data_IF_564048810360
#
_entry.id   IF_564048810360
#
_cell.length_a   1.000
_cell.length_b   1.000
_cell.length_c   1.000
_cell.angle_alpha   90.00
_cell.angle_beta   90.00
_cell.angle_gamma   90.00
#
_symmetry.space_group_name_H-M   'P 1'
#
loop_
_entity.id
_entity.type
_entity.pdbx_description
1 polymer ?
#
# COMPACT_ATOMS: atom_id res chain seq x y z
N UNK A 1 9.58 -25.60 -26.60
CA UNK A 1 10.22 -24.54 -25.51
C UNK A 1 8.85 -24.00 -24.36
N UNK A 2 7.67 -24.88 -24.48
CA UNK A 2 6.36 -24.39 -24.16
C UNK A 2 6.06 -25.42 -22.98
N UNK A 3 6.49 -26.29 -22.58
CA UNK A 3 6.28 -26.88 -21.19
C UNK A 3 6.24 -26.67 -20.14
N UNK A 4 7.98 -26.09 -19.75
CA UNK A 4 8.56 -25.88 -18.46
C UNK A 4 8.06 -24.74 -18.25
N UNK A 5 7.19 -23.50 -18.82
CA UNK A 5 6.95 -22.60 -18.74
C UNK A 5 5.90 -21.99 -17.96
N UNK A 6 4.60 -23.39 -18.12
CA UNK A 6 3.48 -23.66 -16.95
C UNK A 6 3.32 -24.68 -15.98
N UNK A 7 4.52 -24.88 -15.88
CA UNK A 7 4.98 -25.51 -14.68
C UNK A 7 5.41 -24.78 -13.43
N UNK A 8 5.80 -23.99 -13.92
CA UNK A 8 6.60 -22.57 -13.19
C UNK A 8 6.25 -21.14 -12.97
N UNK A 9 4.60 -21.66 -11.85
CA UNK A 9 4.42 -20.06 -11.64
C UNK A 9 5.09 -19.76 -11.03
N UNK A 10 5.63 -18.35 -10.82
CA UNK A 10 6.38 -17.64 -10.13
C UNK A 10 5.48 -16.87 -8.97
N UNK A 11 5.08 -17.54 -8.01
CA UNK A 11 4.13 -16.31 -6.87
C UNK A 11 5.18 -15.59 -6.01
N UNK A 12 5.05 -14.46 -6.61
CA UNK A 12 5.81 -13.42 -6.38
C UNK A 12 4.96 -12.78 -5.48
N UNK A 13 3.90 -13.59 -4.58
CA UNK A 13 3.31 -12.66 -3.48
C UNK A 13 4.01 -12.91 -2.23
N UNK A 14 4.38 -11.85 -1.82
CA UNK A 14 5.07 -11.67 -0.50
C UNK A 14 3.89 -11.66 0.41
N UNK A 15 4.22 -12.69 1.27
CA UNK A 15 3.02 -12.80 2.13
C UNK A 15 3.18 -11.61 2.88
N UNK A 16 1.93 -11.48 3.56
CA UNK A 16 1.98 -10.14 4.79
C UNK A 16 1.60 -8.87 3.56
N UNK A 17 1.44 -8.84 2.30
CA UNK A 17 1.30 -7.27 1.29
C UNK A 17 0.01 -7.37 1.38
N UNK A 18 -0.97 -7.90 1.55
CA UNK A 18 -2.33 -7.27 1.39
C UNK A 18 -2.56 -6.87 2.40
N UNK A 19 -2.33 -6.86 3.81
CA UNK A 19 -3.04 -5.44 4.80
C UNK A 19 -2.59 -4.49 4.50
N UNK A 20 -1.19 -4.23 4.45
CA UNK A 20 -0.69 -2.89 4.27
C UNK A 20 -1.17 -2.21 2.86
N UNK A 21 -1.44 -2.95 1.81
CA UNK A 21 -2.03 -2.36 0.56
C UNK A 21 -3.47 -1.80 1.33
N UNK A 22 -4.23 -2.50 1.79
CA UNK A 22 -5.89 -2.44 2.52
C UNK A 22 -6.06 -1.09 3.09
N UNK A 23 -4.30 -0.47 4.30
CA UNK A 23 -4.48 0.47 5.07
C UNK A 23 -4.33 1.58 3.81
N UNK A 24 -3.44 1.50 3.04
CA UNK A 24 -3.21 2.14 2.20
C UNK A 24 -4.37 2.87 1.43
N UNK A 25 -4.86 1.69 0.57
CA UNK A 25 -6.03 2.17 -0.07
C UNK A 25 -7.37 2.77 0.98
N UNK A 26 -7.58 2.24 2.12
CA UNK A 26 -8.31 2.84 2.82
C UNK A 26 -7.81 4.61 3.85
N UNK A 27 -6.71 4.51 3.66
CA UNK A 27 -6.55 5.58 4.44
C UNK A 27 -6.71 6.62 3.62
N UNK A 28 -6.17 6.23 2.53
CA UNK A 28 -6.04 7.55 0.84
C UNK A 28 -7.55 8.15 0.54
N UNK A 29 -8.30 7.27 0.73
CA UNK A 29 -10.06 7.30 0.76
C UNK A 29 -10.02 8.59 1.82
N UNK A 30 -9.83 7.91 2.71
CA UNK A 30 -9.92 8.81 3.87
C UNK A 30 -9.60 10.26 4.15
N UNK A 31 -8.03 10.16 2.98
CA UNK A 31 -7.71 11.58 3.04
C UNK A 31 -8.29 12.33 1.70
N UNK A 32 -8.54 11.96 1.04
CA UNK A 32 -9.36 12.61 0.06
C UNK A 32 -10.78 13.44 1.05
N UNK A 33 -10.94 12.51 1.03
CA UNK A 33 -12.32 13.02 1.77
C UNK A 33 -12.35 14.18 2.97
N UNK A 34 -11.38 14.11 3.58
CA UNK A 34 -11.02 14.78 5.24
C UNK A 34 -10.63 16.04 4.27
N UNK A 35 -9.57 16.15 3.57
CA UNK A 35 -9.08 17.27 2.83
C UNK A 35 -10.39 17.71 1.99
N UNK A 36 -11.15 17.32 1.66
CA UNK A 36 -12.08 18.16 0.76
C UNK A 36 -13.05 18.77 1.53
N UNK A 37 -13.39 18.20 3.21
CA UNK A 37 -14.31 18.23 3.86
C UNK A 37 -13.28 19.99 4.72
N UNK A 38 -12.63 20.00 4.84
CA UNK A 38 -11.13 20.91 5.25
C UNK A 38 -11.49 22.38 3.64
N UNK A 39 -11.34 21.83 2.71
CA UNK A 39 -11.46 22.71 1.47
C UNK A 39 -12.99 23.53 1.52
N UNK A 40 -14.12 22.69 1.92
CA UNK A 40 -15.30 23.05 1.88
C UNK A 40 -15.50 24.15 3.04
N UNK A 41 -14.90 24.26 4.48
CA UNK A 41 -15.06 24.62 5.55
C UNK A 41 -13.88 26.10 5.35
N UNK A 42 -13.13 25.89 4.81
CA UNK A 42 -12.00 26.78 4.83
C UNK A 42 -12.00 27.97 3.05
N UNK A 43 -12.74 27.47 2.16
CA UNK A 43 -13.08 28.11 0.91
C UNK A 43 -11.46 27.98 0.19
N UNK A 44 -10.42 27.65 0.62
CA UNK A 44 -8.98 27.80 0.25
C UNK A 44 -8.72 26.52 -0.54
N UNK A 45 -8.25 26.40 -1.63
CA UNK A 45 -7.39 25.02 -2.19
C UNK A 45 -6.15 24.78 -1.49
N UNK A 46 -5.62 26.03 -1.30
CA UNK A 46 -4.15 25.86 -0.42
C UNK A 46 -4.45 25.29 1.16
N UNK A 47 -5.66 25.07 1.27
CA UNK A 47 -5.83 24.38 2.65
C UNK A 47 -6.28 22.99 2.41
N UNK A 48 -6.53 22.56 1.33
CA UNK A 48 -6.56 21.22 0.95
C UNK A 48 -5.56 20.37 0.70
N UNK A 49 -4.75 21.45 -0.10
CA UNK A 49 -3.13 20.49 -0.25
C UNK A 49 -2.43 20.68 0.51
N UNK A 50 -2.22 21.23 1.89
CA UNK A 50 -1.42 21.31 2.83
C UNK A 50 -2.08 20.08 3.77
N UNK A 51 -3.46 20.22 3.99
CA UNK A 51 -4.16 18.83 4.40
C UNK A 51 -3.77 17.68 4.22
N UNK A 52 -3.85 17.82 2.79
CA UNK A 52 -3.83 16.62 1.93
C UNK A 52 -1.92 15.57 2.37
N UNK A 53 -1.84 16.68 1.68
CA UNK A 53 0.25 16.84 2.32
C UNK A 53 0.20 15.84 3.92
N UNK A 54 -0.42 16.38 4.89
CA UNK A 54 0.18 16.19 5.75
C UNK A 54 0.03 15.27 6.58
N UNK A 55 -1.37 14.53 5.87
CA UNK A 55 -1.75 13.50 6.31
C UNK A 55 -1.14 12.47 5.39
N UNK A 56 -0.92 12.57 4.01
CA UNK A 56 -0.07 11.65 3.68
C UNK A 56 1.86 11.51 4.10
N UNK A 57 2.03 12.31 4.28
CA UNK A 57 3.30 12.25 5.23
C UNK A 57 3.26 11.22 6.47
N UNK A 58 1.81 11.33 7.36
CA UNK A 58 1.65 10.52 8.68
C UNK A 58 1.18 9.22 7.92
N UNK A 59 0.65 8.93 6.72
CA UNK A 59 0.44 7.56 6.53
C UNK A 59 1.38 6.95 5.75
N UNK A 60 2.64 7.47 5.17
CA UNK A 60 4.15 7.67 4.84
C UNK A 60 4.77 7.09 6.36
N UNK A 61 4.93 7.65 7.48
CA UNK A 61 5.70 7.18 8.72
C UNK A 61 4.78 6.12 9.33
N UNK A 62 3.62 6.12 9.17
CA UNK A 62 2.90 4.55 9.84
C UNK A 62 3.39 3.38 8.94
N UNK A 63 3.10 3.37 7.49
CA UNK A 63 3.69 2.25 7.02
C UNK A 63 5.12 1.82 6.74
N UNK A 64 5.93 3.41 6.12
CA UNK A 64 7.34 2.77 6.69
C UNK A 64 7.76 1.80 7.00
N UNK A 65 7.89 1.91 8.62
CA UNK A 65 8.51 1.10 9.69
C UNK A 65 7.82 -0.67 9.58
N UNK A 66 6.67 -0.79 9.00
CA UNK A 66 6.03 -2.26 8.68
C UNK A 66 6.79 -2.99 7.90
N UNK A 67 7.74 -2.06 6.65
CA UNK A 67 8.71 -2.37 5.54
C UNK A 67 10.15 -2.84 6.47
N UNK A 68 10.37 -2.09 6.75
CA UNK A 68 11.81 -1.76 7.09
C UNK A 68 12.12 -3.03 8.40
N UNK A 69 11.11 -3.38 9.03
CA UNK A 69 11.43 -4.21 10.48
C UNK A 69 10.65 -5.62 10.00
N UNK A 70 10.15 -5.88 9.27
CA UNK A 70 9.52 -7.25 9.02
C UNK A 70 10.63 -8.40 8.15
N UNK A 71 11.20 -9.27 8.58
CA UNK A 71 11.89 -10.32 8.05
C UNK A 71 11.34 -10.98 6.95
N UNK A 72 11.48 -11.13 6.31
CA UNK A 72 10.74 -11.39 4.68
C UNK A 72 10.76 -12.96 5.35
N UNK A 73 9.36 -13.57 4.82
CA UNK A 73 9.09 -14.75 4.96
C UNK A 73 9.53 -15.62 3.79
N UNK A 74 10.19 -16.83 4.69
CA UNK A 74 11.21 -17.76 3.40
C UNK A 74 10.11 -17.65 1.98
N UNK A 75 10.72 -16.30 1.47
CA UNK A 75 10.23 -16.69 -0.70
C UNK A 75 10.17 -18.14 -0.87
N UNK A 76 9.52 -19.41 -0.86
CA UNK A 76 9.78 -20.27 -1.26
C UNK A 76 9.46 -19.98 -3.38
N UNK A 77 10.50 -20.18 -3.58
CA UNK A 77 10.72 -19.93 -4.74
C UNK A 77 10.37 -20.49 -6.11
N UNK A 78 9.74 -21.73 -5.55
CA UNK A 78 9.17 -23.02 -6.24
C UNK A 78 8.08 -23.94 -5.31
N UNK A 79 7.12 -23.44 -6.22
CA UNK A 79 5.92 -24.34 -5.74
C UNK A 79 5.88 -25.45 -6.76
N UNK A 80 5.74 -26.69 -6.70
CA UNK A 80 5.71 -27.96 -7.66
C UNK A 80 4.17 -28.07 -7.32
N UNK A 81 3.46 -28.02 -8.53
CA UNK A 81 2.41 -28.61 -8.96
C UNK A 81 1.94 -30.10 -8.84
N UNK A 82 1.71 -30.66 -7.80
CA UNK A 82 1.40 -32.53 -8.04
C UNK A 82 -0.05 -32.29 -8.77
#
# INVERSE_FOLDING_TARGET
>A
MDKLQEIIEFPVTIPNQKKPYQLIQISSIINVITSLIVGVITDSIKNICISFIIQFIILLLIVSPNWLFQSEPSLEWLTVKF
#
